data_IF_763724508650
#
_entry.id   IF_763724508650
#
_cell.length_a   1.000
_cell.length_b   1.000
_cell.length_c   1.000
_cell.angle_alpha   90.00
_cell.angle_beta   90.00
_cell.angle_gamma   90.00
#
_symmetry.space_group_name_H-M   'P 1'
#
loop_
_entity.id
_entity.type
_entity.pdbx_description
1 polymer ?
2 water ?
#
# COMPACT_ATOMS: atom_id res chain seq x y z
N UNK A 3 8.54 30.09 0.81
CA UNK A 3 7.19 30.32 1.35
C UNK A 3 6.87 29.36 2.50
N UNK A 4 6.08 29.84 3.46
CA UNK A 4 5.74 29.06 4.65
C UNK A 4 4.82 27.92 4.27
N UNK A 5 4.86 26.85 5.05
CA UNK A 5 3.85 25.80 4.95
C UNK A 5 2.79 26.08 5.99
N UNK A 6 1.53 26.08 5.56
CA UNK A 6 0.39 26.16 6.47
C UNK A 6 -0.20 24.77 6.66
N UNK A 7 -0.18 24.28 7.89
CA UNK A 7 -0.81 22.98 8.18
C UNK A 7 -2.14 23.25 8.85
N UNK A 8 -3.24 22.92 8.18
CA UNK A 8 -4.54 23.21 8.78
C UNK A 8 -5.07 21.94 9.37
N UNK A 9 -5.00 21.88 10.70
CA UNK A 9 -5.33 20.67 11.44
C UNK A 9 -6.83 20.45 11.44
N UNK A 10 -7.56 21.48 11.03
CA UNK A 10 -9.00 21.46 11.08
C UNK A 10 -9.59 21.04 9.75
N UNK A 11 -8.74 20.86 8.74
CA UNK A 11 -9.24 20.46 7.44
C UNK A 11 -8.73 19.07 7.07
N UNK A 12 -9.62 18.09 7.13
CA UNK A 12 -9.26 16.69 6.94
C UNK A 12 -9.57 16.18 5.54
N UNK A 13 -8.75 15.25 5.12
CA UNK A 13 -8.64 14.68 3.79
C UNK A 13 -8.85 13.21 4.08
N UNK A 14 -8.41 12.31 3.19
CA UNK A 14 -8.66 10.87 3.36
C UNK A 14 -8.16 10.27 4.69
N UNK A 15 -8.84 9.22 5.14
CA UNK A 15 -8.43 8.47 6.31
C UNK A 15 -7.28 7.53 5.94
N UNK A 16 -6.31 7.39 6.84
CA UNK A 16 -5.17 6.53 6.56
C UNK A 16 -5.45 5.11 7.03
N UNK A 17 -5.41 4.16 6.10
CA UNK A 17 -5.54 2.76 6.45
C UNK A 17 -4.20 2.19 6.94
N UNK A 18 -3.11 2.59 6.30
CA UNK A 18 -1.79 2.14 6.73
C UNK A 18 -0.77 2.04 5.62
N UNK A 19 0.34 1.37 5.92
CA UNK A 19 1.49 1.28 5.01
C UNK A 19 2.14 -0.04 5.29
N UNK A 20 2.78 -0.65 4.30
CA UNK A 20 3.30 -1.99 4.50
C UNK A 20 4.02 -2.53 3.29
N UNK A 21 4.11 -3.85 3.20
CA UNK A 21 4.87 -4.53 2.17
C UNK A 21 4.25 -5.90 1.93
N UNK A 22 4.91 -6.74 1.13
CA UNK A 22 4.36 -8.05 0.84
C UNK A 22 5.30 -9.18 1.22
N UNK A 23 4.73 -10.26 1.76
CA UNK A 23 5.48 -11.50 2.04
C UNK A 23 5.44 -12.50 0.87
N UNK A 24 4.87 -12.10 -0.26
CA UNK A 24 4.76 -12.99 -1.43
C UNK A 24 6.09 -13.61 -1.81
N UNK A 25 6.10 -14.92 -2.01
CA UNK A 25 7.31 -15.67 -2.39
C UNK A 25 8.49 -15.50 -1.43
N UNK A 26 8.22 -15.12 -0.20
CA UNK A 26 9.26 -14.99 0.84
C UNK A 26 9.37 -16.24 1.73
N UNK A 27 8.61 -17.28 1.39
CA UNK A 27 8.50 -18.43 2.25
C UNK A 27 8.00 -17.99 3.62
N UNK A 28 8.60 -18.56 4.67
CA UNK A 28 8.29 -18.17 6.03
C UNK A 28 9.30 -17.15 6.49
N UNK A 29 8.85 -15.91 6.69
CA UNK A 29 9.74 -14.82 7.09
C UNK A 29 10.09 -14.95 8.59
N UNK A 30 11.33 -14.62 8.96
CA UNK A 30 11.77 -14.77 10.35
C UNK A 30 11.09 -13.79 11.30
N UNK A 31 11.05 -14.13 12.59
CA UNK A 31 10.60 -13.14 13.57
C UNK A 31 11.47 -11.90 13.46
N UNK A 32 12.77 -12.08 13.26
CA UNK A 32 13.70 -10.94 13.22
C UNK A 32 13.23 -9.89 12.19
N UNK A 33 12.97 -10.35 10.98
CA UNK A 33 12.62 -9.43 9.91
C UNK A 33 11.24 -8.79 10.13
N UNK A 34 10.26 -9.59 10.55
CA UNK A 34 8.92 -9.07 10.88
C UNK A 34 8.95 -8.11 12.07
N UNK A 35 9.80 -8.39 13.05
CA UNK A 35 9.96 -7.49 14.21
C UNK A 35 10.58 -6.17 13.81
N UNK A 36 11.52 -6.22 12.88
CA UNK A 36 12.15 -4.99 12.38
C UNK A 36 11.14 -4.14 11.61
N UNK A 37 10.43 -4.79 10.69
CA UNK A 37 9.51 -4.08 9.79
C UNK A 37 8.18 -3.73 10.46
N UNK A 38 7.57 -4.72 11.10
CA UNK A 38 6.27 -4.52 11.74
C UNK A 38 6.31 -3.94 13.14
N UNK A 39 7.29 -4.31 13.96
CA UNK A 39 7.56 -3.59 15.19
C UNK A 39 8.32 -2.26 15.18
N UNK A 40 9.58 -2.29 14.75
CA UNK A 40 10.48 -1.13 14.81
C UNK A 40 9.98 -0.04 13.87
N UNK A 41 9.71 -0.40 12.62
CA UNK A 41 9.22 0.57 11.64
C UNK A 41 7.70 0.72 11.58
N UNK A 42 7.00 -0.07 12.40
CA UNK A 42 5.57 0.08 12.56
C UNK A 42 4.70 -0.16 11.32
N UNK A 43 5.15 -1.00 10.38
CA UNK A 43 4.31 -1.30 9.22
C UNK A 43 2.95 -1.86 9.70
N UNK A 44 1.89 -1.25 9.18
CA UNK A 44 0.51 -1.60 9.55
C UNK A 44 -0.29 -2.46 8.56
N UNK A 45 0.32 -2.89 7.45
CA UNK A 45 -0.36 -3.72 6.47
C UNK A 45 0.61 -4.75 5.89
N UNK A 46 0.16 -5.99 5.76
CA UNK A 46 0.91 -7.05 5.09
C UNK A 46 0.08 -7.64 3.95
N UNK A 47 0.72 -7.81 2.80
CA UNK A 47 0.09 -8.43 1.63
C UNK A 47 0.66 -9.83 1.43
N UNK A 48 -0.23 -10.83 1.46
CA UNK A 48 0.07 -12.23 1.17
C UNK A 48 -0.17 -12.56 -0.30
N UNK A 49 0.62 -13.46 -0.85
CA UNK A 49 0.28 -14.04 -2.15
C UNK A 49 -0.41 -15.39 -1.91
N UNK A 50 -1.54 -15.60 -2.57
CA UNK A 50 -2.29 -16.86 -2.45
C UNK A 50 -1.64 -17.93 -3.33
N UNK A 51 -1.19 -19.01 -2.73
CA UNK A 51 -0.32 -19.95 -3.46
C UNK A 51 -1.15 -21.01 -4.20
N UNK A 52 -1.16 -20.93 -5.53
CA UNK A 52 -1.99 -21.81 -6.38
C UNK A 52 -1.33 -23.16 -6.54
N UNK A 53 -0.10 -23.28 -6.05
CA UNK A 53 0.62 -24.55 -6.05
C UNK A 53 -0.11 -25.61 -5.26
N UNK A 54 -1.07 -25.18 -4.44
CA UNK A 54 -1.97 -26.09 -3.73
C UNK A 54 -2.78 -26.94 -4.73
N UNK A 55 -3.02 -26.42 -5.93
CA UNK A 55 -3.77 -27.20 -6.89
C UNK A 55 -5.21 -27.42 -6.43
N UNK A 56 -5.72 -28.64 -6.54
CA UNK A 56 -7.10 -28.90 -6.11
C UNK A 56 -7.21 -29.33 -4.65
N UNK A 57 -6.08 -29.41 -3.96
CA UNK A 57 -6.05 -29.98 -2.61
C UNK A 57 -6.86 -29.13 -1.63
N UNK A 58 -7.12 -27.88 -2.00
CA UNK A 58 -7.96 -27.03 -1.17
C UNK A 58 -9.37 -27.60 -1.00
N UNK A 59 -9.82 -28.35 -2.00
CA UNK A 59 -11.16 -28.95 -1.94
C UNK A 59 -11.25 -30.03 -0.86
N UNK A 60 -10.14 -30.69 -0.57
CA UNK A 60 -10.11 -31.72 0.48
C UNK A 60 -9.59 -31.22 1.82
N UNK A 61 -9.28 -29.92 1.91
CA UNK A 61 -8.90 -29.31 3.17
C UNK A 61 -7.46 -29.54 3.58
N UNK A 62 -6.58 -29.82 2.63
CA UNK A 62 -5.17 -29.85 3.00
C UNK A 62 -4.54 -28.53 2.57
N UNK A 63 -4.33 -27.69 3.57
CA UNK A 63 -3.88 -26.31 3.42
C UNK A 63 -2.38 -26.10 3.66
N UNK A 64 -1.62 -27.18 3.82
CA UNK A 64 -0.21 -27.03 4.20
C UNK A 64 0.55 -26.04 3.31
N UNK A 65 0.21 -25.95 2.04
CA UNK A 65 0.97 -25.08 1.13
C UNK A 65 0.66 -23.61 1.36
N UNK A 66 -0.38 -23.38 2.14
CA UNK A 66 -0.77 -22.04 2.59
C UNK A 66 -0.21 -21.66 3.97
N UNK A 67 0.47 -22.60 4.60
CA UNK A 67 1.02 -22.38 5.94
C UNK A 67 2.13 -21.31 6.05
N UNK A 68 3.01 -21.20 5.04
CA UNK A 68 4.02 -20.15 5.14
C UNK A 68 3.40 -18.75 5.23
N UNK A 69 2.38 -18.47 4.44
CA UNK A 69 1.77 -17.16 4.45
C UNK A 69 0.89 -16.98 5.69
N UNK A 70 0.28 -18.07 6.18
CA UNK A 70 -0.36 -18.01 7.50
C UNK A 70 0.64 -17.54 8.59
N UNK A 71 1.85 -18.09 8.59
CA UNK A 71 2.83 -17.72 9.60
C UNK A 71 3.19 -16.24 9.47
N UNK A 72 3.35 -15.77 8.23
CA UNK A 72 3.64 -14.37 7.96
C UNK A 72 2.51 -13.48 8.48
N UNK A 73 1.29 -13.87 8.16
CA UNK A 73 0.09 -13.18 8.63
C UNK A 73 0.04 -13.09 10.14
N UNK A 74 0.35 -14.20 10.82
CA UNK A 74 0.31 -14.17 12.29
C UNK A 74 1.33 -13.20 12.88
N UNK A 75 2.52 -13.12 12.28
CA UNK A 75 3.54 -12.20 12.79
C UNK A 75 3.12 -10.73 12.59
N UNK A 76 2.59 -10.42 11.42
CA UNK A 76 2.11 -9.07 11.13
C UNK A 76 0.97 -8.70 12.07
N UNK A 77 0.02 -9.62 12.26
CA UNK A 77 -1.15 -9.36 13.09
C UNK A 77 -0.79 -9.10 14.54
N UNK A 78 0.23 -9.81 15.03
CA UNK A 78 0.61 -9.68 16.43
C UNK A 78 1.18 -8.28 16.68
N UNK A 79 1.60 -7.64 15.60
CA UNK A 79 2.15 -6.28 15.63
C UNK A 79 1.09 -5.22 15.31
N UNK A 80 -0.15 -5.66 15.18
CA UNK A 80 -1.23 -4.72 14.90
C UNK A 80 -1.48 -4.41 13.42
N UNK A 81 -0.80 -5.10 12.50
CA UNK A 81 -1.06 -4.87 11.07
C UNK A 81 -2.32 -5.59 10.62
N UNK A 82 -2.95 -5.09 9.56
CA UNK A 82 -4.01 -5.86 8.95
C UNK A 82 -3.36 -6.67 7.85
N UNK A 83 -4.11 -7.56 7.22
CA UNK A 83 -3.54 -8.50 6.26
C UNK A 83 -4.49 -8.66 5.10
N UNK A 84 -3.97 -8.58 3.88
CA UNK A 84 -4.78 -8.91 2.70
C UNK A 84 -4.02 -9.86 1.80
N UNK A 85 -4.72 -10.44 0.81
CA UNK A 85 -4.14 -11.46 -0.05
C UNK A 85 -4.49 -11.24 -1.52
N UNK A 86 -3.52 -11.43 -2.41
CA UNK A 86 -3.78 -11.36 -3.86
C UNK A 86 -3.32 -12.68 -4.51
N UNK A 87 -4.15 -13.24 -5.42
CA UNK A 87 -3.81 -14.31 -6.37
C UNK A 87 -3.13 -13.81 -7.68
N UNK A 88 -2.07 -14.48 -8.13
CA UNK A 88 -1.59 -14.37 -9.51
C UNK A 88 -2.27 -15.31 -10.50
N UNK A 89 -2.63 -16.50 -10.02
CA UNK A 89 -3.35 -17.46 -10.86
C UNK A 89 -4.34 -18.25 -10.00
N UNK A 90 -5.42 -18.74 -10.62
CA UNK A 90 -6.14 -19.74 -9.85
C UNK A 90 -5.39 -21.08 -9.96
N UNK A 91 -5.88 -22.15 -9.30
CA UNK A 91 -5.35 -23.48 -9.56
C UNK A 91 -5.37 -23.82 -11.03
N UNK A 92 -4.39 -24.58 -11.48
CA UNK A 92 -4.23 -24.91 -12.90
C UNK A 92 -5.51 -25.48 -13.51
N UNK A 93 -6.28 -26.25 -12.73
CA UNK A 93 -7.48 -26.91 -13.27
C UNK A 93 -8.59 -25.94 -13.63
N UNK A 94 -8.51 -24.70 -13.14
CA UNK A 94 -9.53 -23.70 -13.48
C UNK A 94 -9.18 -22.83 -14.69
N UNK A 95 -7.93 -22.92 -15.16
CA UNK A 95 -7.42 -22.17 -16.31
C UNK A 95 -7.72 -22.77 -17.68
N UNK A 96 -7.73 -21.91 -18.70
CA UNK A 96 -7.69 -22.41 -20.06
C UNK A 96 -6.85 -21.47 -20.89
N UNK A 97 -6.28 -21.99 -21.97
CA UNK A 97 -5.63 -21.16 -22.96
C UNK A 97 -6.66 -20.44 -23.79
N UNK A 98 -6.29 -19.29 -24.33
CA UNK A 98 -7.11 -18.64 -25.33
C UNK A 98 -6.15 -17.88 -26.23
N UNK A 99 -6.65 -17.50 -27.39
CA UNK A 99 -5.81 -16.81 -28.36
C UNK A 99 -5.94 -15.30 -28.13
N UNK A 100 -4.86 -14.67 -27.67
CA UNK A 100 -4.88 -13.24 -27.41
C UNK A 100 -4.04 -12.57 -28.48
N UNK A 101 -4.75 -11.92 -29.41
CA UNK A 101 -4.18 -11.35 -30.62
C UNK A 101 -3.10 -12.22 -31.25
N UNK A 102 -3.46 -13.45 -31.61
CA UNK A 102 -2.54 -14.35 -32.27
C UNK A 102 -1.58 -15.11 -31.37
N UNK A 103 -1.67 -14.92 -30.05
CA UNK A 103 -0.82 -15.67 -29.13
C UNK A 103 -1.63 -16.71 -28.36
N UNK A 104 -1.45 -17.98 -28.68
CA UNK A 104 -2.27 -19.06 -28.14
C UNK A 104 -1.83 -19.50 -26.75
N UNK A 105 -0.77 -18.89 -26.24
CA UNK A 105 -0.25 -19.29 -24.94
C UNK A 105 -0.92 -18.57 -23.78
N UNK A 106 -1.79 -17.60 -24.07
CA UNK A 106 -2.37 -16.75 -23.03
C UNK A 106 -3.29 -17.60 -22.17
N UNK A 107 -3.36 -17.28 -20.88
CA UNK A 107 -4.15 -18.06 -19.94
C UNK A 107 -5.24 -17.18 -19.36
N UNK A 108 -6.42 -17.74 -19.14
CA UNK A 108 -7.48 -17.03 -18.43
C UNK A 108 -8.21 -18.04 -17.54
N UNK A 109 -8.98 -17.53 -16.57
CA UNK A 109 -9.91 -18.35 -15.79
C UNK A 109 -11.05 -18.80 -16.68
N UNK A 110 -11.31 -20.10 -16.72
CA UNK A 110 -12.47 -20.61 -17.44
C UNK A 110 -13.75 -19.92 -16.95
N UNK A 111 -14.62 -19.52 -17.86
CA UNK A 111 -15.90 -18.92 -17.46
C UNK A 111 -16.74 -19.87 -16.61
N UNK A 112 -16.66 -21.16 -16.91
CA UNK A 112 -17.42 -22.14 -16.12
C UNK A 112 -16.82 -22.40 -14.75
N UNK A 113 -15.64 -21.82 -14.49
CA UNK A 113 -14.95 -21.88 -13.19
C UNK A 113 -15.11 -20.66 -12.28
N UNK A 114 -15.90 -19.67 -12.68
CA UNK A 114 -15.95 -18.45 -11.87
C UNK A 114 -16.51 -18.78 -10.48
N UNK A 115 -17.48 -19.69 -10.44
CA UNK A 115 -18.11 -20.11 -9.16
C UNK A 115 -17.08 -20.85 -8.29
N UNK A 116 -16.39 -21.82 -8.88
CA UNK A 116 -15.35 -22.54 -8.17
C UNK A 116 -14.27 -21.59 -7.66
N UNK A 117 -13.93 -20.59 -8.47
CA UNK A 117 -12.88 -19.65 -8.10
C UNK A 117 -13.28 -18.83 -6.87
N UNK A 118 -14.54 -18.42 -6.80
CA UNK A 118 -15.04 -17.73 -5.61
C UNK A 118 -14.99 -18.64 -4.39
N UNK A 119 -15.27 -19.93 -4.57
CA UNK A 119 -15.16 -20.90 -3.46
C UNK A 119 -13.71 -21.09 -3.01
N UNK A 120 -12.82 -21.08 -3.98
CA UNK A 120 -11.39 -21.12 -3.73
C UNK A 120 -10.95 -19.92 -2.89
N UNK A 121 -11.31 -18.73 -3.35
CA UNK A 121 -11.02 -17.52 -2.58
C UNK A 121 -11.62 -17.62 -1.17
N UNK A 122 -12.87 -18.10 -1.08
CA UNK A 122 -13.49 -18.27 0.23
C UNK A 122 -12.73 -19.27 1.09
N UNK A 123 -12.11 -20.27 0.47
CA UNK A 123 -11.42 -21.28 1.27
C UNK A 123 -10.13 -20.70 1.89
N UNK A 124 -9.51 -19.77 1.18
CA UNK A 124 -8.34 -19.06 1.71
C UNK A 124 -8.73 -18.19 2.89
N UNK A 125 -9.79 -17.41 2.72
CA UNK A 125 -10.33 -16.65 3.83
C UNK A 125 -10.65 -17.53 5.04
N UNK A 126 -11.28 -18.68 4.83
CA UNK A 126 -11.69 -19.51 5.95
C UNK A 126 -10.48 -20.17 6.62
N UNK A 127 -9.52 -20.64 5.84
CA UNK A 127 -8.28 -21.17 6.42
C UNK A 127 -7.62 -20.14 7.34
N UNK A 128 -7.51 -18.90 6.86
CA UNK A 128 -6.97 -17.85 7.69
C UNK A 128 -7.80 -17.64 8.96
N UNK A 129 -9.13 -17.57 8.78
CA UNK A 129 -10.02 -17.37 9.92
C UNK A 129 -9.93 -18.49 10.97
N UNK A 130 -9.86 -19.74 10.51
CA UNK A 130 -9.84 -20.88 11.42
C UNK A 130 -8.52 -20.90 12.20
N UNK A 131 -7.52 -20.28 11.61
CA UNK A 131 -6.18 -20.15 12.20
C UNK A 131 -5.89 -18.84 12.93
N UNK A 132 -6.92 -18.02 13.11
CA UNK A 132 -6.82 -16.85 13.97
C UNK A 132 -6.50 -15.54 13.27
N UNK A 133 -6.46 -15.55 11.93
CA UNK A 133 -6.21 -14.32 11.20
C UNK A 133 -7.50 -13.94 10.47
N UNK A 134 -8.06 -12.78 10.77
CA UNK A 134 -9.23 -12.36 10.01
C UNK A 134 -8.71 -11.49 8.87
N UNK A 135 -8.75 -12.02 7.65
CA UNK A 135 -8.22 -11.29 6.50
C UNK A 135 -8.99 -10.00 6.32
N UNK A 136 -8.28 -8.90 6.12
CA UNK A 136 -8.94 -7.62 5.90
C UNK A 136 -9.67 -7.58 4.56
N UNK A 137 -9.01 -8.08 3.52
CA UNK A 137 -9.57 -8.09 2.17
C UNK A 137 -8.88 -9.16 1.33
N UNK A 138 -9.54 -9.58 0.25
CA UNK A 138 -8.96 -10.51 -0.69
C UNK A 138 -9.19 -10.01 -2.11
N UNK A 139 -8.16 -10.13 -2.95
CA UNK A 139 -8.15 -9.56 -4.29
C UNK A 139 -8.54 -10.61 -5.33
N UNK A 140 -9.28 -10.19 -6.36
CA UNK A 140 -9.71 -11.08 -7.43
C UNK A 140 -8.50 -11.50 -8.26
N UNK A 141 -7.70 -10.54 -8.70
CA UNK A 141 -6.52 -10.88 -9.49
C UNK A 141 -5.40 -9.84 -9.36
N UNK A 142 -4.15 -10.29 -9.27
CA UNK A 142 -3.01 -9.41 -9.46
C UNK A 142 -2.78 -9.07 -10.94
N UNK A 143 -2.70 -7.79 -11.26
CA UNK A 143 -2.37 -7.31 -12.62
C UNK A 143 -3.02 -8.12 -13.73
N UNK A 144 -4.37 -8.16 -13.75
CA UNK A 144 -5.11 -8.88 -14.78
C UNK A 144 -4.80 -8.30 -16.14
N UNK A 145 -4.34 -7.06 -16.17
CA UNK A 145 -3.97 -6.37 -17.44
C UNK A 145 -2.47 -6.35 -17.78
N UNK A 146 -1.58 -6.94 -16.97
CA UNK A 146 -0.31 -7.29 -17.57
C UNK A 146 -0.07 -8.73 -17.15
N UNK A 147 -0.65 -9.63 -17.92
CA UNK A 147 -0.75 -11.06 -17.56
C UNK A 147 0.06 -12.07 -18.34
N UNK A 148 0.95 -11.62 -19.21
CA UNK A 148 1.59 -12.55 -20.13
C UNK A 148 2.14 -13.78 -19.38
N UNK A 149 2.62 -13.55 -18.17
CA UNK A 149 3.20 -14.63 -17.33
C UNK A 149 2.28 -15.23 -16.24
N UNK A 150 1.02 -14.82 -16.26
CA UNK A 150 0.01 -15.23 -15.28
C UNK A 150 -1.36 -15.25 -15.96
N UNK A 151 -2.44 -15.14 -15.18
CA UNK A 151 -3.82 -15.16 -15.70
C UNK A 151 -4.41 -13.78 -16.12
N UNK A 152 -4.80 -13.65 -17.40
CA UNK A 152 -5.45 -12.43 -17.95
C UNK A 152 -6.93 -12.32 -17.61
N UNK A 153 -7.41 -11.10 -17.35
CA UNK A 153 -8.83 -10.80 -17.32
C UNK A 153 -9.04 -9.50 -18.07
N UNK A 154 -9.94 -9.48 -19.04
CA UNK A 154 -10.33 -8.23 -19.66
C UNK A 154 -11.10 -7.42 -18.63
N UNK A 155 -11.23 -6.10 -18.88
CA UNK A 155 -12.11 -5.32 -18.00
C UNK A 155 -13.50 -5.94 -17.91
N UNK A 156 -14.00 -6.51 -18.99
CA UNK A 156 -15.35 -7.08 -18.98
C UNK A 156 -15.38 -8.36 -18.15
N UNK A 157 -14.35 -9.19 -18.27
CA UNK A 157 -14.27 -10.40 -17.46
C UNK A 157 -14.29 -10.08 -15.97
N UNK A 158 -13.44 -9.14 -15.56
CA UNK A 158 -13.39 -8.65 -14.18
C UNK A 158 -14.77 -8.13 -13.74
N UNK A 159 -15.43 -7.36 -14.60
CA UNK A 159 -16.80 -6.88 -14.32
C UNK A 159 -17.76 -8.04 -14.06
N UNK A 160 -17.71 -9.05 -14.94
CA UNK A 160 -18.63 -10.18 -14.80
C UNK A 160 -18.50 -10.87 -13.43
N UNK A 161 -17.25 -11.08 -13.01
CA UNK A 161 -16.99 -11.72 -11.73
C UNK A 161 -17.45 -10.83 -10.57
N UNK A 162 -17.10 -9.56 -10.65
CA UNK A 162 -17.54 -8.58 -9.67
C UNK A 162 -19.06 -8.48 -9.53
N UNK A 163 -19.82 -8.55 -10.63
CA UNK A 163 -21.30 -8.58 -10.48
C UNK A 163 -21.84 -9.92 -9.97
N UNK A 164 -21.46 -11.00 -10.63
CA UNK A 164 -22.10 -12.30 -10.41
C UNK A 164 -21.51 -13.22 -9.37
N UNK A 165 -20.29 -12.95 -8.97
CA UNK A 165 -19.50 -13.86 -8.13
C UNK A 165 -19.05 -13.23 -6.81
N UNK A 166 -18.39 -12.09 -6.92
CA UNK A 166 -17.73 -11.44 -5.78
C UNK A 166 -18.62 -11.18 -4.56
N UNK A 167 -19.92 -11.05 -4.75
CA UNK A 167 -20.83 -10.87 -3.64
C UNK A 167 -20.87 -12.05 -2.68
N UNK A 168 -20.43 -13.21 -3.14
CA UNK A 168 -20.52 -14.42 -2.31
C UNK A 168 -19.24 -14.59 -1.48
N UNK A 169 -18.31 -13.66 -1.63
CA UNK A 169 -17.04 -13.75 -0.92
C UNK A 169 -17.18 -13.25 0.52
N UNK A 170 -16.63 -14.02 1.44
CA UNK A 170 -16.85 -13.91 2.89
C UNK A 170 -15.91 -12.88 3.51
N UNK A 171 -15.40 -11.98 2.68
CA UNK A 171 -14.43 -11.01 3.15
C UNK A 171 -14.60 -9.71 2.33
N UNK A 172 -13.87 -8.65 2.65
CA UNK A 172 -13.87 -7.48 1.77
C UNK A 172 -13.22 -7.91 0.44
N UNK A 173 -13.71 -7.36 -0.66
CA UNK A 173 -13.17 -7.67 -1.97
C UNK A 173 -12.33 -6.51 -2.53
N UNK A 174 -11.13 -6.83 -2.99
CA UNK A 174 -10.26 -5.87 -3.61
C UNK A 174 -10.21 -6.12 -5.11
N UNK A 175 -10.25 -5.07 -5.90
CA UNK A 175 -10.00 -5.20 -7.32
C UNK A 175 -9.65 -3.85 -7.92
N UNK A 176 -9.25 -3.84 -9.19
CA UNK A 176 -8.61 -4.81 -10.11
C UNK A 176 -7.10 -5.05 -9.95
N UNK A 177 -6.37 -4.19 -9.21
CA UNK A 177 -4.91 -4.23 -9.16
C UNK A 177 -4.26 -4.15 -10.55
N UNK A 178 -4.67 -3.18 -11.35
CA UNK A 178 -4.03 -2.90 -12.62
C UNK A 178 -2.56 -2.55 -12.39
N UNK A 179 -1.69 -3.02 -13.30
CA UNK A 179 -0.26 -2.85 -13.10
C UNK A 179 0.15 -1.38 -13.06
N UNK A 180 -0.46 -0.57 -13.92
CA UNK A 180 -0.38 0.88 -13.90
C UNK A 180 -1.51 1.82 -13.40
N UNK A 181 -2.52 1.27 -12.74
CA UNK A 181 -3.68 2.04 -12.33
C UNK A 181 -4.43 2.49 -13.59
N UNK A 182 -4.47 1.63 -14.59
CA UNK A 182 -5.19 1.97 -15.82
C UNK A 182 -6.68 1.97 -15.51
N UNK A 183 -7.32 3.11 -15.77
CA UNK A 183 -8.69 3.33 -15.35
C UNK A 183 -9.65 2.47 -16.15
N UNK A 184 -9.23 1.97 -17.31
CA UNK A 184 -10.17 1.17 -18.09
C UNK A 184 -10.44 -0.16 -17.38
N UNK A 185 -9.51 -0.57 -16.51
CA UNK A 185 -9.66 -1.80 -15.78
C UNK A 185 -10.70 -1.66 -14.65
N UNK A 186 -10.71 -0.51 -13.97
CA UNK A 186 -11.68 -0.27 -12.88
C UNK A 186 -12.98 0.48 -13.19
N UNK A 187 -13.03 1.16 -14.33
CA UNK A 187 -14.18 1.99 -14.65
C UNK A 187 -15.45 1.14 -14.71
N UNK A 188 -15.38 -0.06 -15.28
CA UNK A 188 -16.66 -0.77 -15.38
C UNK A 188 -17.24 -1.13 -14.00
N UNK A 189 -16.36 -1.42 -13.03
CA UNK A 189 -16.79 -1.71 -11.67
C UNK A 189 -17.47 -0.49 -11.05
N UNK A 190 -16.81 0.66 -11.17
CA UNK A 190 -17.35 1.89 -10.56
C UNK A 190 -18.68 2.32 -11.21
N UNK A 191 -18.85 2.04 -12.50
CA UNK A 191 -20.08 2.45 -13.21
C UNK A 191 -21.22 1.45 -13.11
N UNK A 192 -20.98 0.34 -12.43
CA UNK A 192 -22.04 -0.63 -12.26
C UNK A 192 -22.39 -0.67 -10.80
N UNK A 193 -23.66 -0.46 -10.50
CA UNK A 193 -24.12 -0.40 -9.11
C UNK A 193 -23.86 -1.69 -8.32
N UNK A 194 -24.11 -2.83 -8.97
CA UNK A 194 -23.88 -4.13 -8.32
C UNK A 194 -22.39 -4.41 -8.10
N UNK A 195 -21.59 -4.25 -9.16
CA UNK A 195 -20.15 -4.43 -9.02
C UNK A 195 -19.57 -3.51 -7.94
N UNK A 196 -19.99 -2.24 -7.97
CA UNK A 196 -19.50 -1.27 -7.00
C UNK A 196 -19.83 -1.73 -5.57
N UNK A 197 -21.03 -2.27 -5.37
CA UNK A 197 -21.46 -2.80 -4.07
C UNK A 197 -20.55 -3.93 -3.63
N UNK A 198 -20.11 -4.73 -4.59
CA UNK A 198 -19.29 -5.89 -4.29
C UNK A 198 -17.80 -5.57 -4.16
N UNK A 199 -17.42 -4.32 -4.44
CA UNK A 199 -16.05 -3.84 -4.25
C UNK A 199 -15.89 -3.03 -2.99
N UNK A 200 -15.07 -3.53 -2.06
CA UNK A 200 -14.61 -2.76 -0.91
C UNK A 200 -13.36 -1.88 -1.04
N UNK A 201 -12.34 -2.41 -1.69
CA UNK A 201 -11.08 -1.68 -1.84
C UNK A 201 -10.70 -1.66 -3.31
N UNK A 202 -10.44 -0.48 -3.85
CA UNK A 202 -9.95 -0.39 -5.23
C UNK A 202 -8.43 -0.43 -5.08
N UNK A 203 -7.82 -1.54 -5.47
CA UNK A 203 -6.37 -1.65 -5.50
C UNK A 203 -5.76 -1.31 -6.85
N UNK A 204 -4.56 -0.74 -6.84
CA UNK A 204 -3.87 -0.39 -8.07
C UNK A 204 -2.36 -0.50 -7.83
N UNK A 205 -1.61 -0.70 -8.92
CA UNK A 205 -0.16 -0.64 -8.86
C UNK A 205 0.36 0.55 -9.66
N UNK A 206 1.54 0.99 -9.28
CA UNK A 206 2.30 2.15 -9.76
C UNK A 206 3.37 1.96 -10.86
N UNK A 207 3.35 0.86 -11.62
CA UNK A 207 4.48 0.70 -12.50
C UNK A 207 4.18 1.47 -13.77
N UNK A 208 4.84 2.63 -13.87
CA UNK A 208 4.66 3.56 -14.96
C UNK A 208 3.54 4.59 -14.86
N UNK A 209 2.91 4.70 -13.69
CA UNK A 209 1.80 5.66 -13.50
C UNK A 209 2.32 7.07 -13.30
N UNK A 210 1.93 8.01 -14.17
CA UNK A 210 2.35 9.40 -14.01
C UNK A 210 1.58 10.04 -12.85
N UNK A 211 2.14 11.10 -12.28
CA UNK A 211 1.51 11.76 -11.13
C UNK A 211 0.05 12.17 -11.40
N UNK A 212 -0.24 12.79 -12.56
CA UNK A 212 -1.61 13.19 -12.83
C UNK A 212 -2.55 11.99 -12.89
N UNK A 213 -2.02 10.82 -13.24
CA UNK A 213 -2.84 9.62 -13.35
C UNK A 213 -3.05 8.92 -12.02
N UNK A 214 -2.48 9.50 -10.97
CA UNK A 214 -2.72 9.01 -9.61
C UNK A 214 -4.06 9.50 -9.07
N UNK A 215 -4.57 10.62 -9.60
CA UNK A 215 -5.90 11.12 -9.23
C UNK A 215 -6.94 10.32 -10.01
N UNK A 216 -8.09 10.06 -9.38
CA UNK A 216 -9.10 9.23 -10.03
C UNK A 216 -10.47 9.84 -9.77
N UNK A 217 -10.86 10.87 -10.54
CA UNK A 217 -12.15 11.53 -10.29
C UNK A 217 -13.34 10.58 -10.18
N UNK A 218 -13.45 9.61 -11.06
CA UNK A 218 -14.63 8.73 -11.02
C UNK A 218 -14.69 7.96 -9.69
N UNK A 219 -13.56 7.45 -9.24
CA UNK A 219 -13.54 6.78 -7.93
C UNK A 219 -13.97 7.74 -6.84
N UNK A 220 -13.43 8.96 -6.83
CA UNK A 220 -13.81 9.93 -5.79
C UNK A 220 -15.31 10.15 -5.77
N UNK A 221 -15.93 10.25 -6.93
CA UNK A 221 -17.37 10.50 -6.94
C UNK A 221 -18.14 9.25 -6.47
N UNK A 222 -17.53 8.08 -6.68
CA UNK A 222 -18.07 6.76 -6.29
C UNK A 222 -17.54 6.22 -4.96
N UNK A 223 -16.78 7.01 -4.21
CA UNK A 223 -15.98 6.50 -3.10
C UNK A 223 -16.67 6.28 -1.76
N UNK A 224 -17.97 6.54 -1.66
CA UNK A 224 -18.64 6.35 -0.37
C UNK A 224 -18.58 4.88 0.09
N UNK A 225 -18.02 4.66 1.28
CA UNK A 225 -17.89 3.32 1.82
C UNK A 225 -16.72 2.51 1.24
N UNK A 226 -15.89 3.15 0.42
CA UNK A 226 -14.82 2.43 -0.30
C UNK A 226 -13.46 2.96 0.11
N UNK A 227 -12.42 2.21 -0.23
CA UNK A 227 -11.05 2.62 -0.02
C UNK A 227 -10.27 2.46 -1.31
N UNK A 228 -9.18 3.22 -1.42
CA UNK A 228 -8.30 3.21 -2.57
C UNK A 228 -6.86 3.01 -2.08
N UNK A 229 -6.24 1.89 -2.48
CA UNK A 229 -4.89 1.59 -2.00
C UNK A 229 -3.96 1.37 -3.18
N UNK A 230 -2.72 1.84 -3.05
CA UNK A 230 -1.70 1.45 -4.01
C UNK A 230 -1.09 0.19 -3.39
N UNK A 231 -1.36 -0.96 -3.99
CA UNK A 231 -1.00 -2.26 -3.39
C UNK A 231 0.31 -2.92 -3.77
N UNK A 232 0.99 -2.45 -4.81
CA UNK A 232 2.35 -2.93 -5.09
C UNK A 232 3.20 -1.92 -5.82
N UNK A 233 4.41 -1.68 -5.31
CA UNK A 233 5.44 -0.95 -6.06
C UNK A 233 6.79 -1.36 -5.47
N UNK A 234 7.82 -1.43 -6.28
CA UNK A 234 9.17 -1.52 -5.73
C UNK A 234 10.05 -0.49 -6.40
N UNK A 235 11.20 -0.23 -5.76
CA UNK A 235 12.25 0.56 -6.36
C UNK A 235 13.53 -0.26 -6.31
N UNK A 236 14.37 -0.07 -7.30
CA UNK A 236 15.50 -0.95 -7.57
C UNK A 236 16.52 -1.12 -6.45
N UNK A 237 16.89 -0.03 -5.78
CA UNK A 237 18.03 -0.07 -4.88
C UNK A 237 18.04 1.14 -3.95
N UNK A 238 19.10 1.26 -3.15
CA UNK A 238 19.20 2.28 -2.14
C UNK A 238 19.98 3.54 -2.53
N UNK A 239 20.34 3.66 -3.81
CA UNK A 239 20.99 4.89 -4.28
C UNK A 239 20.07 6.08 -3.98
N UNK A 240 20.67 7.24 -3.76
CA UNK A 240 19.92 8.44 -3.43
C UNK A 240 18.79 8.80 -4.42
N UNK A 241 19.02 8.60 -5.72
CA UNK A 241 17.98 8.89 -6.70
C UNK A 241 16.70 8.11 -6.42
N UNK A 242 16.84 6.82 -6.11
CA UNK A 242 15.69 5.97 -5.78
C UNK A 242 15.09 6.20 -4.40
N UNK A 243 15.93 6.56 -3.43
CA UNK A 243 15.43 7.03 -2.15
C UNK A 243 14.49 8.23 -2.37
N UNK A 244 14.92 9.18 -3.20
CA UNK A 244 14.07 10.36 -3.50
C UNK A 244 12.87 10.02 -4.38
N UNK A 245 13.07 9.17 -5.38
CA UNK A 245 11.97 8.73 -6.22
C UNK A 245 10.89 8.09 -5.39
N UNK A 246 11.30 7.27 -4.42
CA UNK A 246 10.35 6.53 -3.58
C UNK A 246 9.69 7.45 -2.56
N UNK A 247 10.46 8.32 -1.91
CA UNK A 247 9.92 9.33 -0.99
C UNK A 247 8.83 10.12 -1.70
N UNK A 248 9.18 10.67 -2.86
CA UNK A 248 8.27 11.53 -3.61
C UNK A 248 7.00 10.81 -4.07
N UNK A 249 7.11 9.58 -4.56
CA UNK A 249 5.92 8.84 -4.98
C UNK A 249 4.94 8.55 -3.85
N UNK A 250 5.44 8.23 -2.66
CA UNK A 250 4.51 8.02 -1.55
C UNK A 250 3.77 9.33 -1.24
N UNK A 251 4.51 10.42 -1.23
CA UNK A 251 3.90 11.75 -1.09
C UNK A 251 2.82 11.96 -2.13
N UNK A 252 3.12 11.64 -3.39
CA UNK A 252 2.17 11.86 -4.49
C UNK A 252 0.93 10.97 -4.33
N UNK A 253 1.13 9.73 -3.87
CA UNK A 253 0.00 8.82 -3.64
C UNK A 253 -0.93 9.36 -2.55
N UNK A 254 -0.35 10.03 -1.55
CA UNK A 254 -1.11 10.63 -0.46
C UNK A 254 -1.79 11.93 -0.88
N UNK A 255 -1.04 12.79 -1.58
CA UNK A 255 -1.47 14.16 -1.86
C UNK A 255 -2.30 14.27 -3.15
N UNK A 256 -1.70 13.92 -4.28
CA UNK A 256 -2.46 13.83 -5.53
C UNK A 256 -3.44 12.64 -5.58
N UNK A 257 -3.00 11.47 -5.10
CA UNK A 257 -3.85 10.29 -5.18
C UNK A 257 -4.94 10.21 -4.13
N UNK A 258 -4.74 10.91 -3.01
CA UNK A 258 -5.67 10.81 -1.87
C UNK A 258 -5.88 9.36 -1.42
N UNK A 259 -4.84 8.56 -1.58
CA UNK A 259 -4.98 7.14 -1.31
C UNK A 259 -4.97 6.85 0.18
N UNK A 260 -5.66 5.76 0.55
CA UNK A 260 -5.74 5.37 1.95
C UNK A 260 -4.53 4.57 2.42
N UNK A 261 -3.80 3.97 1.48
CA UNK A 261 -2.68 3.11 1.83
C UNK A 261 -1.64 3.06 0.71
N UNK A 262 -0.38 2.80 1.06
CA UNK A 262 0.68 2.57 0.07
C UNK A 262 1.44 1.33 0.53
N UNK A 263 1.40 0.28 -0.29
CA UNK A 263 2.00 -1.00 0.10
C UNK A 263 3.11 -1.38 -0.87
N UNK A 264 4.32 -1.53 -0.32
CA UNK A 264 5.49 -1.94 -1.08
C UNK A 264 5.34 -3.38 -1.58
N UNK A 265 6.16 -3.73 -2.55
CA UNK A 265 6.29 -5.09 -3.04
C UNK A 265 7.07 -5.95 -2.01
N UNK A 266 7.57 -7.11 -2.43
CA UNK A 266 8.04 -8.14 -1.51
C UNK A 266 9.23 -7.81 -0.61
N UNK A 267 9.32 -8.55 0.51
CA UNK A 267 10.23 -8.16 1.57
C UNK A 267 11.65 -8.69 1.43
N UNK A 268 11.89 -10.00 1.44
CA UNK A 268 13.32 -10.30 1.51
C UNK A 268 13.82 -10.67 0.13
N UNK A 269 14.19 -9.61 -0.56
CA UNK A 269 14.66 -9.64 -1.95
C UNK A 269 15.53 -8.42 -2.15
N UNK A 270 16.46 -8.44 -3.11
CA UNK A 270 17.31 -7.26 -3.40
C UNK A 270 16.53 -6.00 -3.81
N UNK A 271 15.45 -6.15 -4.57
CA UNK A 271 14.60 -4.99 -4.90
C UNK A 271 13.53 -4.82 -3.83
N UNK A 272 13.64 -5.65 -2.79
CA UNK A 272 12.74 -5.61 -1.66
C UNK A 272 13.24 -4.71 -0.54
N UNK A 273 12.80 -4.98 0.68
CA UNK A 273 13.22 -4.21 1.85
C UNK A 273 14.26 -4.81 2.82
N UNK A 274 14.63 -6.06 2.64
CA UNK A 274 15.44 -6.71 3.68
C UNK A 274 16.15 -7.94 3.13
N UNK A 275 17.18 -8.43 3.82
CA UNK A 275 17.63 -9.78 3.48
C UNK A 275 16.95 -10.73 4.43
N UNK A 276 17.09 -12.03 4.18
CA UNK A 276 16.35 -12.97 4.98
C UNK A 276 17.09 -13.19 6.32
N UNK A 277 18.36 -12.80 6.37
CA UNK A 277 19.15 -12.87 7.60
C UNK A 277 18.97 -11.64 8.49
N UNK A 278 18.13 -10.69 8.05
CA UNK A 278 17.67 -9.62 8.91
C UNK A 278 18.21 -8.22 8.65
N UNK A 279 19.05 -8.07 7.62
CA UNK A 279 19.50 -6.74 7.19
C UNK A 279 18.31 -5.94 6.65
N UNK A 280 18.23 -4.66 6.98
CA UNK A 280 17.11 -3.79 6.59
C UNK A 280 17.59 -2.68 5.67
N UNK A 281 17.02 -2.58 4.48
CA UNK A 281 17.46 -1.63 3.47
C UNK A 281 16.96 -0.22 3.74
N UNK A 282 17.69 0.76 3.21
CA UNK A 282 17.30 2.16 3.36
C UNK A 282 15.85 2.39 2.91
N UNK A 283 15.45 1.78 1.81
CA UNK A 283 14.08 1.91 1.30
C UNK A 283 13.03 1.54 2.36
N UNK A 284 13.35 0.59 3.24
CA UNK A 284 12.41 0.23 4.32
C UNK A 284 12.17 1.41 5.24
N UNK A 285 13.22 2.16 5.52
CA UNK A 285 13.15 3.34 6.39
C UNK A 285 12.41 4.50 5.70
N UNK A 286 12.60 4.65 4.39
CA UNK A 286 11.79 5.62 3.64
C UNK A 286 10.30 5.36 3.90
N UNK A 287 9.87 4.11 3.74
CA UNK A 287 8.47 3.78 3.99
C UNK A 287 8.11 3.97 5.46
N UNK A 288 9.06 3.67 6.34
CA UNK A 288 8.85 3.86 7.78
C UNK A 288 8.61 5.29 8.23
N UNK A 289 9.17 6.26 7.50
CA UNK A 289 8.94 7.68 7.78
C UNK A 289 7.44 7.99 7.75
N UNK A 290 6.72 7.17 6.97
CA UNK A 290 5.25 7.20 6.93
C UNK A 290 4.66 6.24 7.95
N UNK A 291 4.96 4.95 7.79
CA UNK A 291 4.29 3.86 8.54
C UNK A 291 4.36 3.99 10.02
N UNK A 292 5.55 4.32 10.52
CA UNK A 292 5.76 4.31 11.97
C UNK A 292 4.90 5.38 12.62
N UNK A 293 4.91 6.58 12.05
CA UNK A 293 4.21 7.70 12.67
C UNK A 293 2.78 8.01 12.23
N UNK A 294 2.33 7.49 11.09
CA UNK A 294 0.96 7.79 10.69
C UNK A 294 0.21 6.49 10.86
N UNK A 295 -0.55 6.40 11.94
CA UNK A 295 -1.14 5.14 12.37
C UNK A 295 -2.48 4.95 11.69
N UNK A 296 -2.91 3.70 11.56
CA UNK A 296 -4.24 3.46 11.01
C UNK A 296 -5.29 4.29 11.76
N UNK A 297 -6.13 5.01 11.01
CA UNK A 297 -7.15 5.81 11.65
C UNK A 297 -6.82 7.29 11.71
N UNK A 298 -5.56 7.63 11.45
CA UNK A 298 -5.16 9.02 11.26
C UNK A 298 -5.82 9.52 9.98
N UNK A 299 -5.90 10.84 9.84
CA UNK A 299 -6.38 11.41 8.60
C UNK A 299 -5.32 12.34 8.01
N UNK A 300 -5.21 12.38 6.69
CA UNK A 300 -4.42 13.44 6.11
C UNK A 300 -5.15 14.76 6.35
N UNK A 301 -4.40 15.84 6.52
CA UNK A 301 -4.99 17.16 6.61
C UNK A 301 -4.32 18.09 5.61
N UNK A 302 -4.95 19.23 5.33
CA UNK A 302 -4.42 20.19 4.38
C UNK A 302 -3.11 20.79 4.82
N UNK A 303 -2.13 20.75 3.94
CA UNK A 303 -0.84 21.40 4.17
C UNK A 303 -0.29 21.92 2.85
N UNK A 304 0.38 23.06 2.89
CA UNK A 304 0.94 23.59 1.66
C UNK A 304 1.87 22.52 1.11
N UNK A 305 1.59 22.03 -0.10
CA UNK A 305 2.22 20.80 -0.61
C UNK A 305 3.60 20.95 -1.24
N UNK A 306 3.84 22.09 -1.87
CA UNK A 306 5.09 22.37 -2.56
C UNK A 306 5.52 23.79 -2.23
N UNK A 307 6.03 24.01 -0.99
CA UNK A 307 6.35 25.36 -0.51
C UNK A 307 7.56 25.99 -1.18
N UNK A 308 8.38 25.16 -1.81
CA UNK A 308 9.61 25.62 -2.42
C UNK A 308 10.01 24.65 -3.49
N UNK A 309 10.91 25.04 -4.36
CA UNK A 309 11.43 24.11 -5.36
C UNK A 309 12.02 22.85 -4.71
N UNK A 310 11.58 21.69 -5.20
CA UNK A 310 12.06 20.39 -4.75
C UNK A 310 11.75 20.11 -3.28
N UNK A 311 10.76 20.80 -2.73
CA UNK A 311 10.29 20.49 -1.38
C UNK A 311 8.84 20.05 -1.46
N UNK A 312 8.56 18.91 -0.87
CA UNK A 312 7.22 18.30 -0.93
C UNK A 312 6.77 18.00 0.49
N UNK A 313 5.58 18.45 0.85
CA UNK A 313 5.13 18.32 2.24
C UNK A 313 3.72 17.79 2.33
N UNK A 314 3.49 16.85 3.25
CA UNK A 314 2.13 16.43 3.59
C UNK A 314 2.00 16.40 5.09
N UNK A 315 0.78 16.33 5.60
CA UNK A 315 0.55 16.37 7.04
C UNK A 315 -0.65 15.51 7.45
N UNK A 316 -0.66 15.03 8.70
CA UNK A 316 -1.66 14.06 9.15
C UNK A 316 -1.95 14.28 10.63
N UNK A 317 -3.13 13.88 11.10
CA UNK A 317 -3.44 13.97 12.53
C UNK A 317 -4.18 12.73 13.01
N UNK A 318 -4.09 12.48 14.31
CA UNK A 318 -4.87 11.44 14.95
C UNK A 318 -4.25 11.17 16.31
N UNK A 319 -4.98 10.49 17.19
CA UNK A 319 -4.46 10.15 18.53
C UNK A 319 -3.77 11.34 19.22
N UNK A 320 -4.36 12.52 19.07
CA UNK A 320 -3.84 13.75 19.68
C UNK A 320 -2.40 14.04 19.32
N UNK A 321 -2.04 13.64 18.09
CA UNK A 321 -0.70 13.88 17.54
C UNK A 321 -0.80 14.57 16.17
N UNK A 322 0.22 15.35 15.82
CA UNK A 322 0.34 15.91 14.47
C UNK A 322 1.59 15.34 13.83
N UNK A 323 1.50 14.99 12.54
CA UNK A 323 2.61 14.46 11.78
C UNK A 323 2.80 15.24 10.47
N UNK A 324 4.03 15.70 10.22
CA UNK A 324 4.41 16.40 8.99
C UNK A 324 5.58 15.65 8.36
N UNK A 325 5.41 15.27 7.10
CA UNK A 325 6.44 14.61 6.33
C UNK A 325 6.91 15.58 5.27
N UNK A 326 8.19 15.94 5.35
CA UNK A 326 8.76 16.94 4.44
C UNK A 326 9.96 16.36 3.71
N UNK A 327 9.87 16.35 2.38
CA UNK A 327 10.90 15.77 1.53
C UNK A 327 11.65 16.89 0.81
N UNK A 328 12.98 16.88 0.88
CA UNK A 328 13.77 17.83 0.10
C UNK A 328 14.61 17.07 -0.94
N UNK A 329 14.23 17.16 -2.21
CA UNK A 329 14.93 16.41 -3.27
C UNK A 329 16.07 17.23 -3.84
N UNK A 330 16.22 18.46 -3.34
CA UNK A 330 17.34 19.32 -3.70
C UNK A 330 18.69 18.84 -3.19
N UNK A 331 19.75 19.32 -3.83
CA UNK A 331 21.11 18.90 -3.46
C UNK A 331 21.71 19.79 -2.39
N UNK A 332 20.93 20.74 -1.89
CA UNK A 332 21.37 21.60 -0.79
C UNK A 332 20.30 21.64 0.29
N UNK A 333 20.75 21.66 1.54
CA UNK A 333 19.84 21.84 2.67
C UNK A 333 19.08 23.17 2.55
N UNK A 334 17.81 23.15 2.95
CA UNK A 334 16.98 24.35 2.92
C UNK A 334 16.20 24.47 4.23
N UNK A 335 16.01 25.69 4.71
CA UNK A 335 15.20 25.92 5.90
C UNK A 335 13.74 25.99 5.46
N UNK A 336 12.84 25.39 6.23
CA UNK A 336 11.41 25.46 5.95
C UNK A 336 10.62 25.85 7.21
N UNK A 337 9.78 26.88 7.08
CA UNK A 337 8.93 27.32 8.17
C UNK A 337 7.56 26.66 8.05
N UNK A 338 7.05 26.18 9.18
CA UNK A 338 5.75 25.54 9.23
C UNK A 338 4.84 26.28 10.20
N UNK A 339 3.57 26.45 9.81
CA UNK A 339 2.57 27.11 10.65
C UNK A 339 1.33 26.24 10.85
N UNK A 340 0.99 25.96 12.11
CA UNK A 340 -0.24 25.24 12.43
C UNK A 340 -1.41 26.22 12.51
N UNK A 341 -2.52 25.83 11.89
CA UNK A 341 -3.75 26.56 12.13
C UNK A 341 -4.88 25.61 12.54
N UNK A 342 -5.83 26.14 13.30
CA UNK A 342 -6.89 25.34 13.87
C UNK A 342 -6.37 24.26 14.79
N UNK A 343 -5.29 24.59 15.51
CA UNK A 343 -4.69 23.71 16.50
C UNK A 343 -3.22 24.04 16.61
N UNK A 344 -2.51 23.36 17.52
CA UNK A 344 -1.07 23.54 17.60
C UNK A 344 -0.37 22.40 18.36
N UNK A 345 0.94 22.53 18.49
CA UNK A 345 1.76 21.56 19.19
C UNK A 345 2.69 22.30 20.13
N UNK A 346 3.06 21.65 21.23
CA UNK A 346 3.96 22.27 22.20
C UNK A 346 5.37 22.25 21.63
N UNK A 347 5.68 21.15 20.93
CA UNK A 347 6.97 20.97 20.29
C UNK A 347 6.88 19.75 19.36
N UNK A 348 7.96 19.46 18.66
CA UNK A 348 8.00 18.28 17.81
C UNK A 348 9.39 17.63 17.86
N UNK A 349 9.44 16.35 17.50
CA UNK A 349 10.69 15.63 17.35
C UNK A 349 10.73 15.22 15.89
N UNK A 350 11.92 14.95 15.38
CA UNK A 350 12.07 14.66 13.97
C UNK A 350 12.84 13.37 13.77
N UNK A 351 12.65 12.77 12.61
CA UNK A 351 13.33 11.54 12.25
C UNK A 351 13.67 11.71 10.79
N UNK A 352 14.91 11.38 10.41
CA UNK A 352 15.35 11.69 9.05
C UNK A 352 15.96 10.50 8.35
N UNK A 353 15.65 10.35 7.07
CA UNK A 353 16.32 9.36 6.22
C UNK A 353 16.98 10.08 5.04
N UNK A 354 18.26 9.83 4.85
CA UNK A 354 19.04 10.39 3.75
C UNK A 354 20.20 9.44 3.45
N UNK A 355 21.18 9.89 2.66
CA UNK A 355 22.30 9.04 2.29
C UNK A 355 23.00 8.38 3.49
N UNK A 356 23.18 9.10 4.60
CA UNK A 356 23.81 8.51 5.78
C UNK A 356 22.88 8.09 6.92
N UNK A 357 21.59 8.37 6.81
CA UNK A 357 20.73 8.15 7.96
C UNK A 357 19.50 7.32 7.66
N UNK A 358 19.15 6.42 8.57
CA UNK A 358 17.92 5.64 8.44
C UNK A 358 16.95 5.98 9.56
N UNK A 359 15.90 6.75 9.26
CA UNK A 359 14.97 7.15 10.30
C UNK A 359 15.70 7.56 11.59
N UNK A 360 16.82 8.26 11.47
CA UNK A 360 17.59 8.69 12.65
C UNK A 360 16.90 9.82 13.41
N UNK A 361 16.98 9.76 14.74
CA UNK A 361 16.37 10.80 15.58
C UNK A 361 16.93 12.14 15.15
N UNK A 362 16.07 13.13 15.06
CA UNK A 362 16.52 14.45 14.65
C UNK A 362 16.50 15.44 15.78
N UNK A 363 16.51 16.72 15.42
CA UNK A 363 16.53 17.80 16.39
C UNK A 363 15.14 17.99 17.00
N UNK A 364 15.06 18.00 18.33
CA UNK A 364 13.83 18.43 18.99
C UNK A 364 13.63 19.92 18.77
N UNK A 365 12.42 20.31 18.33
CA UNK A 365 12.18 21.70 17.96
C UNK A 365 11.00 22.30 18.71
N UNK A 366 11.21 23.47 19.32
CA UNK A 366 10.14 24.17 20.02
C UNK A 366 9.14 24.75 19.03
N UNK A 367 7.86 24.64 19.33
CA UNK A 367 6.83 25.31 18.55
C UNK A 367 6.34 26.58 19.27
N UNK A 368 6.58 27.72 18.63
CA UNK A 368 6.21 29.01 19.20
C UNK A 368 5.10 29.68 18.37
N UNK A 369 4.05 30.13 19.05
CA UNK A 369 2.96 30.80 18.37
C UNK A 369 2.43 29.98 17.19
N UNK A 370 2.38 28.66 17.35
CA UNK A 370 1.89 27.79 16.29
C UNK A 370 2.88 27.59 15.17
N UNK A 371 4.12 28.01 15.36
CA UNK A 371 5.13 27.99 14.28
C UNK A 371 6.46 27.35 14.68
N UNK A 372 7.09 26.62 13.74
CA UNK A 372 8.47 26.18 13.94
C UNK A 372 9.22 26.13 12.62
N UNK A 373 10.52 26.37 12.67
CA UNK A 373 11.35 26.30 11.46
C UNK A 373 12.36 25.17 11.59
N UNK A 374 12.60 24.46 10.49
CA UNK A 374 13.50 23.33 10.49
C UNK A 374 14.43 23.39 9.29
N UNK A 375 15.61 22.81 9.43
CA UNK A 375 16.50 22.55 8.30
C UNK A 375 16.12 21.22 7.68
N UNK A 376 15.87 21.20 6.37
CA UNK A 376 15.66 19.94 5.66
C UNK A 376 16.94 19.62 4.88
N UNK A 377 17.65 18.54 5.28
CA UNK A 377 18.90 18.20 4.59
C UNK A 377 18.70 17.94 3.10
N UNK A 378 19.76 18.11 2.32
CA UNK A 378 19.75 17.78 0.89
C UNK A 378 19.26 16.36 0.71
N UNK A 379 18.43 16.12 -0.31
CA UNK A 379 18.00 14.78 -0.68
C UNK A 379 17.62 13.91 0.55
N UNK A 380 16.59 14.34 1.27
CA UNK A 380 16.24 13.75 2.53
C UNK A 380 14.73 13.76 2.67
N UNK A 381 14.23 12.83 3.48
CA UNK A 381 12.86 12.84 3.93
C UNK A 381 12.89 12.94 5.44
N UNK A 382 12.09 13.85 5.97
CA UNK A 382 12.02 14.09 7.40
C UNK A 382 10.58 13.98 7.85
N UNK A 383 10.37 13.29 8.97
CA UNK A 383 9.04 13.25 9.58
C UNK A 383 9.12 13.97 10.92
N UNK A 384 8.26 14.97 11.11
CA UNK A 384 8.16 15.67 12.39
C UNK A 384 6.91 15.19 13.10
N UNK A 385 7.04 14.89 14.40
CA UNK A 385 5.91 14.44 15.20
C UNK A 385 5.79 15.28 16.47
N UNK A 386 4.57 15.70 16.80
CA UNK A 386 4.36 16.48 18.00
C UNK A 386 3.00 16.20 18.63
N UNK A 387 2.84 16.59 19.88
CA UNK A 387 1.53 16.52 20.52
C UNK A 387 0.63 17.68 20.09
N UNK A 388 -0.58 17.35 19.65
CA UNK A 388 -1.53 18.33 19.15
C UNK A 388 -2.14 19.21 20.25
#
# INVERSE_FOLDING_TARGET
MASDVTVNLGSTKQEIRGFGASSAWCGTISDYVMNSLYGDLGYSILRLRIEEGIGDAWKTGNFSKWSPELANAKKASAKGAIVFASPWNPPASMQENFSKSGDSSAQRLRYDKYTEYAQYLNAYVKYMKDNGVDLYAISVQNEPDYAQDWTWWTPQEMLNFMKNNAGSINCRVMAPESFQFLKNMSDPILNDATALDNMDVLGCHFYGTSVNNMAYPLYQQKSAGKELWMTEKYFDDDTTGNIMNMSKEIHDSMVTGNMNAYIYWWITWPNGLATSSGTIYKRAYVLGQFAKFIRPGYKRVDATATPNTNVYVSAYTGDNKAVIVAINTGTAAVSQKFNFQNGSASSVVSYVTDSSRNMAAGANIAVTNGSFTAQLPAQSITTFVGNALEHHHHHH
#
